data_IF_987626985900
#
_entry.id   IF_987626985900
#
_cell.length_a   1.000
_cell.length_b   1.000
_cell.length_c   1.000
_cell.angle_alpha   90.00
_cell.angle_beta   90.00
_cell.angle_gamma   90.00
#
_symmetry.space_group_name_H-M   'P 1'
#
loop_
_entity.id
_entity.type
_entity.pdbx_description
1 polymer ?
#
# COMPACT_ATOMS: atom_id res chain seq x y z
N UNK A 1 11.96 12.50 1.06
CA UNK A 1 11.19 13.83 2.03
C UNK A 1 9.79 13.02 1.61
N UNK A 2 9.03 12.29 3.09
CA UNK A 2 8.04 11.62 3.24
C UNK A 2 6.49 12.04 2.44
N UNK A 3 5.92 11.60 1.76
CA UNK A 3 4.80 12.76 1.47
C UNK A 3 3.85 10.81 1.58
N UNK A 4 2.21 11.61 1.85
CA UNK A 4 1.23 10.70 1.96
C UNK A 4 0.77 10.48 0.48
N UNK A 5 0.57 9.29 0.49
CA UNK A 5 0.07 8.77 -0.50
C UNK A 5 -1.17 7.78 -0.10
N UNK A 6 -2.28 7.91 -1.10
CA UNK A 6 -3.39 6.66 -0.70
C UNK A 6 -3.24 5.96 -1.80
N UNK A 7 -3.27 4.74 -2.20
CA UNK A 7 -3.51 3.71 -3.05
C UNK A 7 -4.57 2.58 -3.22
N UNK A 8 -5.17 2.51 -3.87
CA UNK A 8 -6.74 1.73 -4.39
C UNK A 8 -6.69 0.80 -5.19
N UNK A 9 -6.53 -0.36 -4.48
CA UNK A 9 -6.48 -1.42 -5.77
C UNK A 9 -5.46 -2.48 -5.68
N UNK A 10 -5.34 -3.53 -4.56
CA UNK A 10 -4.60 -4.47 -4.49
C UNK A 10 -4.25 -5.71 -5.70
N UNK A 11 -3.83 -5.27 -6.91
CA UNK A 11 -3.78 -6.44 -7.43
C UNK A 11 -3.06 -6.79 -7.66
N UNK A 12 -2.39 -7.63 -8.57
CA UNK A 12 -1.18 -8.14 -9.20
C UNK A 12 0.18 -6.68 -8.90
N UNK A 13 -0.19 -6.17 -9.88
CA UNK A 13 0.71 -4.62 -9.77
C UNK A 13 0.34 -3.42 -8.37
N UNK A 14 -0.73 -3.32 -8.29
CA UNK A 14 -1.00 -2.71 -7.19
C UNK A 14 -0.18 -2.75 -5.72
N UNK A 15 -0.27 -4.40 -5.60
CA UNK A 15 0.84 -4.44 -4.65
C UNK A 15 2.66 -4.50 -4.53
N UNK A 16 2.73 -4.70 -5.55
CA UNK A 16 4.53 -4.71 -5.78
C UNK A 16 4.50 -3.05 -5.87
N UNK A 17 3.48 -1.99 -6.14
CA UNK A 17 3.57 -0.62 -6.18
C UNK A 17 3.82 -0.10 -5.10
N UNK A 18 2.85 -0.32 -3.98
CA UNK A 18 2.77 0.29 -3.00
C UNK A 18 3.88 -0.72 -2.06
N UNK A 19 4.63 -1.47 -2.38
CA UNK A 19 5.81 -1.90 -1.64
C UNK A 19 6.62 -1.27 -1.90
N UNK A 20 7.12 -0.52 -3.19
CA UNK A 20 7.88 -0.23 -3.34
C UNK A 20 8.38 1.33 -3.01
N UNK A 21 6.92 2.25 -3.21
CA UNK A 21 6.59 3.52 -2.64
C UNK A 21 6.86 3.50 -0.96
N UNK A 22 6.42 2.15 -0.14
CA UNK A 22 6.95 1.98 1.37
C UNK A 22 8.67 2.37 1.28
N UNK A 23 9.11 0.91 -0.05
CA UNK A 23 10.64 1.40 0.46
C UNK A 23 11.29 2.54 -0.06
N UNK A 24 10.41 3.42 -0.57
CA UNK A 24 10.96 4.44 -0.77
C UNK A 24 10.85 5.87 0.16
N UNK A 25 10.48 5.45 1.18
CA UNK A 25 10.53 5.74 2.31
C UNK A 25 8.88 6.89 2.05
N UNK A 26 7.82 6.40 1.84
CA UNK A 26 6.43 7.32 1.64
C UNK A 26 5.52 6.70 2.79
N UNK A 27 4.75 7.67 3.06
CA UNK A 27 3.48 7.36 3.85
C UNK A 27 2.47 6.38 2.92
N UNK A 28 2.09 5.14 2.94
CA UNK A 28 1.29 4.94 1.67
C UNK A 28 0.32 3.92 2.90
N UNK A 29 -1.27 4.40 2.61
CA UNK A 29 -2.76 4.04 2.78
C UNK A 29 -3.00 2.95 1.77
N UNK A 30 -3.11 2.01 2.02
CA UNK A 30 -3.87 1.24 1.01
C UNK A 30 -5.20 0.93 1.34
N UNK A 31 -6.30 1.01 0.29
CA UNK A 31 -7.29 0.10 0.35
C UNK A 31 -7.69 -0.61 -0.90
N UNK A 32 -9.12 -2.06 -0.62
CA UNK A 32 -9.15 -2.55 -1.97
C UNK A 32 -10.69 -3.03 -1.71
N UNK A 33 -11.41 -2.96 -2.21
CA UNK A 33 -12.86 -3.67 -1.75
C UNK A 33 -12.82 -4.96 -1.30
N UNK A 34 -11.67 -5.84 -1.35
CA UNK A 34 -11.51 -7.33 -0.85
C UNK A 34 -10.28 -6.78 0.06
N UNK A 35 -10.68 -6.83 1.25
CA UNK A 35 -10.11 -6.37 2.67
C UNK A 35 -8.70 -7.25 2.33
N UNK A 36 -8.86 -8.47 2.66
CA UNK A 36 -7.23 -9.60 2.29
C UNK A 36 -6.73 -9.41 1.70
N UNK A 37 -6.97 -8.41 0.49
CA UNK A 37 -5.83 -8.27 -0.48
C UNK A 37 -4.85 -7.35 -0.21
N UNK A 38 -4.60 -6.36 1.02
CA UNK A 38 -4.27 -5.75 1.29
C UNK A 38 -3.21 -5.89 2.48
N UNK A 39 -3.69 -7.02 3.05
CA UNK A 39 -2.97 -8.09 4.42
C UNK A 39 -1.09 -8.04 3.84
N UNK A 40 -1.23 -8.37 2.71
CA UNK A 40 0.51 -8.10 1.89
C UNK A 40 1.24 -7.01 2.17
N UNK A 41 0.41 -5.98 1.71
CA UNK A 41 1.00 -4.53 2.01
C UNK A 41 0.97 -4.02 3.45
N UNK A 42 0.38 -4.35 4.22
CA UNK A 42 0.13 -3.66 5.21
C UNK A 42 0.90 -4.41 6.25
N UNK A 43 1.50 -5.60 6.31
CA UNK A 43 2.82 -6.55 6.61
C UNK A 43 3.55 -5.56 6.07
N UNK A 44 4.06 -5.07 5.60
CA UNK A 44 5.16 -4.48 4.67
C UNK A 44 5.02 -2.66 5.00
N UNK A 45 4.24 -2.39 6.05
CA UNK A 45 4.35 -0.89 6.75
C UNK A 45 3.51 -0.11 6.05
N UNK A 46 2.27 -0.65 5.09
CA UNK A 46 1.01 0.43 4.95
C UNK A 46 -0.04 0.41 6.08
N UNK A 47 -0.47 1.84 5.53
CA UNK A 47 -1.70 1.24 6.88
C UNK A 47 -2.55 1.32 5.76
N UNK A 48 -4.09 0.66 6.76
CA UNK A 48 -5.22 0.14 5.93
C UNK A 48 -6.09 1.41 6.02
N UNK A 49 -7.13 1.95 4.85
CA UNK A 49 -8.01 2.86 5.04
C UNK A 49 -9.24 2.34 5.67
#
# INVERSE_FOLDING_TARGET
MSTKIGFIGMGIMGRPMAKNLLAAGHEVTVYNRTESRCEEVVAAGAAKA
#
